data_IF_774693078069
#
_entry.id   IF_774693078069
#
_cell.length_a   1.000
_cell.length_b   1.000
_cell.length_c   1.000
_cell.angle_alpha   90.00
_cell.angle_beta   90.00
_cell.angle_gamma   90.00
#
_symmetry.space_group_name_H-M   'P 1'
#
loop_
_entity.id
_entity.type
_entity.pdbx_description
1 polymer ?
#
# COMPACT_ATOMS: atom_id res chain seq x y z
N UNK A 1 44.23 -64.41 29.44
CA UNK A 1 45.13 -64.10 28.37
C UNK A 1 44.87 -63.41 27.42
N UNK A 2 44.12 -62.03 27.68
CA UNK A 2 44.59 -60.03 26.93
C UNK A 2 44.37 -60.30 25.26
N UNK A 3 44.05 -58.86 25.30
CA UNK A 3 43.67 -58.39 24.17
C UNK A 3 44.77 -57.76 23.24
N UNK A 4 44.82 -58.39 22.24
CA UNK A 4 45.04 -57.68 20.84
C UNK A 4 44.26 -57.40 19.86
N UNK A 5 43.34 -56.56 19.78
CA UNK A 5 42.76 -56.03 18.70
C UNK A 5 42.20 -54.76 18.60
N UNK A 6 42.70 -53.92 19.67
CA UNK A 6 41.75 -52.58 19.43
C UNK A 6 43.05 -51.37 19.39
N UNK A 7 44.17 -51.50 19.25
CA UNK A 7 44.83 -49.94 18.75
C UNK A 7 45.32 -49.75 17.72
N UNK A 8 44.85 -50.69 16.20
CA UNK A 8 45.00 -50.09 15.12
C UNK A 8 43.99 -49.85 14.31
N UNK A 9 42.78 -48.81 14.82
CA UNK A 9 41.33 -48.92 14.35
C UNK A 9 41.98 -46.95 15.11
N UNK A 10 42.49 -46.61 15.92
CA UNK A 10 42.82 -45.52 16.42
C UNK A 10 43.11 -44.64 15.74
N UNK A 11 44.45 -45.17 15.30
CA UNK A 11 45.53 -44.18 14.19
C UNK A 11 45.59 -43.79 12.78
N UNK A 12 44.14 -44.44 12.74
CA UNK A 12 43.97 -44.15 10.91
C UNK A 12 42.46 -42.83 11.11
N UNK A 13 42.27 -43.05 12.61
CA UNK A 13 40.79 -41.79 12.43
C UNK A 13 41.44 -40.38 12.94
N UNK A 14 42.80 -40.71 13.33
CA UNK A 14 43.32 -39.54 14.00
C UNK A 14 43.96 -38.05 13.25
N UNK A 15 43.81 -38.94 11.88
CA UNK A 15 44.83 -37.58 10.36
C UNK A 15 43.11 -36.93 9.88
N UNK A 16 42.51 -38.25 10.06
CA UNK A 16 40.40 -37.53 9.41
C UNK A 16 40.02 -36.21 10.47
N UNK A 17 40.31 -36.46 11.28
CA UNK A 17 39.39 -35.64 12.65
C UNK A 17 40.50 -34.88 12.75
N UNK A 18 41.93 -34.81 12.42
CA UNK A 18 42.64 -33.65 12.48
C UNK A 18 42.09 -32.72 10.99
N UNK A 19 42.25 -33.56 9.54
CA UNK A 19 42.12 -33.09 9.03
C UNK A 19 40.57 -31.87 9.19
N UNK A 20 39.35 -32.58 9.47
CA UNK A 20 38.36 -31.85 9.52
C UNK A 20 38.20 -30.58 10.57
N UNK A 21 38.86 -30.67 11.49
CA UNK A 21 39.41 -29.80 12.42
C UNK A 21 40.09 -28.31 11.83
N UNK A 22 40.98 -28.37 11.00
CA UNK A 22 41.69 -28.04 10.50
C UNK A 22 40.88 -27.10 9.49
N UNK A 23 39.94 -28.00 8.47
CA UNK A 23 39.49 -27.86 7.73
C UNK A 23 37.65 -26.83 7.84
N UNK A 24 37.59 -26.96 9.64
CA UNK A 24 36.99 -26.26 10.12
C UNK A 24 37.35 -24.83 11.14
N UNK A 25 38.39 -25.03 11.30
CA UNK A 25 39.32 -23.57 11.78
C UNK A 25 39.30 -22.90 10.74
N UNK A 26 39.68 -23.14 9.59
CA UNK A 26 40.63 -22.10 8.41
C UNK A 26 39.41 -21.65 7.71
N UNK A 27 37.62 -22.32 7.78
CA UNK A 27 36.63 -21.89 7.25
C UNK A 27 36.53 -20.77 8.15
N UNK A 28 36.32 -20.84 9.47
CA UNK A 28 35.76 -20.12 10.48
C UNK A 28 37.07 -18.54 10.17
N UNK A 29 38.10 -19.04 9.93
CA UNK A 29 39.03 -18.30 10.36
C UNK A 29 39.13 -17.31 9.01
N UNK A 30 38.73 -17.60 7.86
CA UNK A 30 38.70 -17.17 6.57
C UNK A 30 37.13 -16.42 6.73
N UNK A 31 36.01 -16.86 7.30
CA UNK A 31 34.56 -16.13 7.41
C UNK A 31 34.91 -14.92 8.60
N UNK A 32 36.38 -14.84 9.51
CA UNK A 32 36.29 -13.78 10.46
C UNK A 32 36.83 -13.15 10.04
N UNK A 33 38.27 -13.33 9.22
CA UNK A 33 38.80 -11.93 8.26
C UNK A 33 38.18 -11.37 6.92
N UNK A 34 37.20 -12.55 6.68
CA UNK A 34 35.99 -11.47 5.54
C UNK A 34 35.66 -10.80 6.06
N UNK A 35 34.69 -11.12 7.48
CA UNK A 35 34.24 -10.00 8.25
C UNK A 35 34.89 -8.96 8.44
N UNK A 36 36.13 -9.04 8.43
CA UNK A 36 37.26 -7.86 8.90
C UNK A 36 37.47 -6.98 7.76
N UNK A 37 37.72 -7.50 6.54
CA UNK A 37 37.63 -6.68 5.31
C UNK A 37 36.77 -6.40 4.62
N UNK A 38 35.09 -7.13 5.10
CA UNK A 38 34.13 -6.34 4.50
C UNK A 38 33.78 -5.34 5.47
N UNK A 39 33.98 -3.78 4.41
CA UNK A 39 33.61 -2.77 5.31
C UNK A 39 32.07 -2.78 5.93
N UNK A 40 32.20 -2.85 6.94
CA UNK A 40 30.73 -2.28 7.82
C UNK A 40 30.59 -0.68 7.25
N UNK A 41 29.84 -1.24 6.54
CA UNK A 41 28.36 -0.08 6.11
C UNK A 41 27.27 -0.52 7.32
N UNK A 42 28.34 0.47 8.25
CA UNK A 42 26.83 0.55 9.49
C UNK A 42 25.87 1.08 8.52
N UNK A 43 24.18 0.69 9.52
CA UNK A 43 23.10 1.22 8.44
C UNK A 43 23.60 2.82 9.02
N UNK A 44 23.20 3.48 8.23
CA UNK A 44 23.35 4.99 9.00
C UNK A 44 22.37 5.16 9.76
N UNK A 45 23.26 5.07 11.08
CA UNK A 45 21.93 5.19 12.31
C UNK A 45 21.17 6.86 11.31
N UNK A 46 19.90 6.50 11.36
CA UNK A 46 19.36 7.89 10.68
C UNK A 46 19.13 8.44 12.30
N UNK A 47 20.38 9.33 12.23
CA UNK A 47 20.76 10.32 13.33
C UNK A 47 19.21 11.33 12.71
N UNK A 48 17.93 10.77 13.98
CA UNK A 48 16.83 11.50 13.85
C UNK A 48 17.20 13.22 13.05
N UNK A 49 16.51 13.36 12.23
CA UNK A 49 16.60 14.44 11.57
C UNK A 49 15.22 15.17 12.31
N UNK A 50 16.14 16.28 12.85
CA UNK A 50 15.23 17.12 13.88
C UNK A 50 14.49 18.23 13.00
N UNK A 51 13.33 17.93 12.60
CA UNK A 51 12.69 18.48 11.46
C UNK A 51 11.20 18.23 11.94
N UNK A 52 10.71 19.28 12.55
CA UNK A 52 9.09 19.74 12.74
C UNK A 52 8.34 18.97 13.42
N UNK A 53 8.50 17.47 13.77
CA UNK A 53 7.59 16.86 14.76
C UNK A 53 6.54 16.93 15.60
N UNK A 54 6.90 18.37 16.33
CA UNK A 54 5.78 18.72 17.61
C UNK A 54 4.81 19.54 16.91
N UNK A 55 4.49 19.90 15.46
CA UNK A 55 3.62 21.09 15.36
C UNK A 55 2.53 19.91 14.54
N UNK A 56 3.12 19.03 13.73
CA UNK A 56 2.16 18.01 13.44
C UNK A 56 1.29 16.79 14.02
N UNK A 57 2.20 16.75 15.30
CA UNK A 57 1.14 15.56 15.85
C UNK A 57 0.09 16.57 16.51
N UNK A 58 -0.23 17.87 16.85
CA UNK A 58 -1.26 18.16 17.41
C UNK A 58 -2.31 18.30 16.35
N UNK A 59 -2.11 18.27 15.76
CA UNK A 59 -3.49 18.55 14.81
C UNK A 59 -4.35 17.57 14.41
N UNK A 60 -4.24 16.61 14.49
CA UNK A 60 -4.83 15.27 14.25
C UNK A 60 -5.69 14.27 15.74
N UNK A 61 -4.89 15.20 16.35
CA UNK A 61 -6.02 14.84 17.86
C UNK A 61 -6.74 15.23 18.08
N UNK A 62 -7.34 16.54 17.77
CA UNK A 62 -8.63 17.19 18.17
C UNK A 62 -9.79 16.13 17.26
N UNK A 63 -8.95 15.49 16.14
CA UNK A 63 -10.33 14.45 15.24
C UNK A 63 -10.27 13.15 16.52
N UNK A 64 -9.88 13.04 17.19
CA UNK A 64 -9.53 11.72 17.65
C UNK A 64 -9.83 10.64 16.70
N UNK A 65 -8.52 10.83 15.89
CA UNK A 65 -7.81 9.62 14.96
C UNK A 65 -6.67 9.16 15.93
N UNK A 66 -6.65 8.08 16.72
CA UNK A 66 -5.46 7.32 17.05
C UNK A 66 -4.84 6.74 16.01
N UNK A 67 -3.93 7.68 15.37
CA UNK A 67 -2.96 6.87 14.38
C UNK A 67 -1.74 6.28 14.85
N UNK A 68 -1.94 5.06 14.75
CA UNK A 68 -0.42 4.29 15.41
C UNK A 68 0.64 4.47 14.11
N UNK A 69 1.65 4.96 14.14
CA UNK A 69 2.55 4.26 13.08
C UNK A 69 3.20 3.57 13.40
N UNK A 70 3.02 2.94 14.12
CA UNK A 70 4.06 1.33 14.06
C UNK A 70 2.74 -0.03 13.60
N UNK A 71 1.79 0.54 12.84
CA UNK A 71 0.95 -0.94 12.34
C UNK A 71 2.23 -0.71 11.12
N UNK A 72 2.08 -1.86 10.40
CA UNK A 72 2.77 -2.15 9.31
C UNK A 72 1.85 -1.74 8.00
N UNK A 73 2.26 -1.74 6.82
CA UNK A 73 1.46 -1.15 5.73
C UNK A 73 0.67 -2.60 5.16
N UNK A 74 1.76 -3.08 4.94
CA UNK A 74 1.75 -4.10 3.85
C UNK A 74 2.08 -5.89 5.01
N UNK A 75 0.90 -6.78 4.50
CA UNK A 75 0.99 -7.65 5.22
C UNK A 75 1.93 -9.02 4.57
N UNK A 76 2.60 -9.63 5.30
CA UNK A 76 3.98 -10.16 5.69
C UNK A 76 3.63 -11.53 5.50
N UNK A 77 4.38 -12.51 5.09
CA UNK A 77 3.93 -14.04 5.00
C UNK A 77 4.06 -14.47 6.83
N UNK A 78 5.17 -13.63 7.30
CA UNK A 78 5.11 -13.80 8.72
C UNK A 78 4.29 -13.95 10.02
N UNK A 79 3.09 -12.93 9.41
CA UNK A 79 1.90 -12.75 9.83
C UNK A 79 0.87 -13.86 9.91
N UNK A 80 0.88 -14.56 9.71
CA UNK A 80 0.41 -15.68 9.25
C UNK A 80 0.75 -16.53 10.35
N UNK A 81 2.19 -16.70 10.21
CA UNK A 81 2.63 -17.97 11.12
C UNK A 81 2.94 -17.96 12.62
N UNK A 82 2.63 -16.31 13.16
CA UNK A 82 2.54 -16.67 14.21
C UNK A 82 1.03 -16.34 15.44
N UNK A 83 -0.05 -16.13 14.45
CA UNK A 83 -1.57 -16.12 15.06
C UNK A 83 -1.51 -14.85 15.79
N UNK A 84 -1.23 -13.65 15.03
CA UNK A 84 -1.60 -12.60 15.32
C UNK A 84 -2.94 -12.03 14.71
N UNK A 85 -3.37 -12.39 13.56
CA UNK A 85 -4.29 -12.25 13.47
C UNK A 85 -5.40 -12.22 14.08
N UNK A 86 -6.56 -11.20 14.61
CA UNK A 86 -6.92 -11.66 15.82
C UNK A 86 -8.65 -11.01 14.74
N UNK A 87 -8.24 -10.46 13.70
CA UNK A 87 -9.26 -9.83 13.18
C UNK A 87 -10.42 -10.60 12.91
N UNK A 88 -11.59 -10.77 13.42
CA UNK A 88 -12.94 -11.71 13.25
C UNK A 88 -13.75 -11.13 12.01
N UNK A 89 -13.12 -10.42 10.92
CA UNK A 89 -13.74 -9.97 10.16
C UNK A 89 -13.24 -10.21 8.43
N UNK A 90 -14.21 -10.06 7.57
CA UNK A 90 -13.76 -10.84 5.93
C UNK A 90 -13.19 -9.54 5.64
N UNK A 91 -12.70 -9.40 4.12
CA UNK A 91 -12.05 -8.78 3.38
C UNK A 91 -13.36 -7.65 3.04
N UNK A 92 -13.66 -6.78 3.35
CA UNK A 92 -12.55 -5.92 2.77
C UNK A 92 -11.39 -4.98 4.32
N UNK A 93 -11.99 -5.32 5.31
CA UNK A 93 -11.64 -5.02 7.08
C UNK A 93 -10.67 -5.89 7.76
N UNK A 94 -10.94 -7.18 7.56
CA UNK A 94 -9.84 -8.64 7.82
C UNK A 94 -9.74 -9.30 6.95
N UNK A 95 -8.85 -10.61 7.44
CA UNK A 95 -8.60 -11.30 6.14
C UNK A 95 -9.38 -13.02 6.62
N UNK A 96 -10.04 -12.56 7.53
CA UNK A 96 -11.47 -14.11 7.67
C UNK A 96 -11.56 -14.68 6.52
N UNK A 97 -11.47 -16.27 6.37
CA UNK A 97 -11.65 -16.79 5.04
C UNK A 97 -10.92 -16.47 3.88
N UNK A 98 -10.02 -15.55 4.06
CA UNK A 98 -9.00 -15.32 2.59
C UNK A 98 -7.46 -16.08 2.69
N UNK A 99 -7.25 -16.21 4.20
CA UNK A 99 -6.29 -16.51 4.77
C UNK A 99 -5.54 -17.54 3.70
N UNK A 100 -5.59 -18.78 3.04
CA UNK A 100 -5.07 -19.43 2.37
C UNK A 100 -4.71 -18.53 0.81
N UNK A 101 -5.60 -17.87 0.10
CA UNK A 101 -5.03 -17.33 -0.67
C UNK A 101 -4.19 -16.08 -0.46
N UNK A 102 -4.11 -15.19 0.39
CA UNK A 102 -3.24 -14.31 0.96
C UNK A 102 -1.78 -14.96 1.08
N UNK A 103 -1.88 -16.43 1.90
CA UNK A 103 -0.71 -17.39 1.78
C UNK A 103 0.10 -17.66 0.62
N UNK A 104 -0.62 -17.50 -0.44
CA UNK A 104 -0.46 -17.65 -1.80
C UNK A 104 0.08 -16.50 -2.65
N UNK A 105 -0.09 -15.59 -2.53
CA UNK A 105 -0.05 -14.29 -2.88
C UNK A 105 1.20 -13.92 -2.59
N UNK A 106 1.31 -14.14 -1.45
CA UNK A 106 2.64 -13.47 -0.45
C UNK A 106 4.05 -14.49 -0.40
N UNK A 107 3.66 -15.84 -0.84
CA UNK A 107 4.71 -16.45 -0.81
C UNK A 107 5.61 -16.21 -2.18
N UNK A 108 4.68 -15.66 -2.41
CA UNK A 108 5.80 -15.04 -4.11
C UNK A 108 5.71 -13.40 -4.23
N UNK A 109 5.43 -12.89 -3.86
CA UNK A 109 5.55 -11.76 -3.35
C UNK A 109 6.23 -10.91 -2.08
N UNK A 110 7.69 -11.83 -1.78
CA UNK A 110 8.37 -11.77 -1.08
C UNK A 110 9.24 -10.87 -0.70
N UNK A 111 8.57 -9.42 -0.72
CA UNK A 111 8.92 -8.17 -0.28
C UNK A 111 8.30 -7.53 0.48
N UNK A 112 8.18 -6.55 1.14
CA UNK A 112 7.58 -6.14 2.14
C UNK A 112 7.81 -4.55 2.82
N UNK A 113 8.96 -4.16 1.93
CA UNK A 113 9.69 -3.02 2.20
C UNK A 113 8.61 -2.15 1.99
N UNK A 114 8.55 -0.98 3.13
CA UNK A 114 8.27 0.52 2.22
C UNK A 114 9.06 0.97 2.12
N UNK A 115 8.46 2.09 1.00
CA UNK A 115 10.10 3.04 0.48
C UNK A 115 10.24 3.87 1.65
N UNK A 116 11.19 4.06 1.80
CA UNK A 116 12.09 5.23 3.48
C UNK A 116 11.36 6.77 2.97
N UNK A 117 10.86 7.29 1.95
CA UNK A 117 10.24 8.21 1.08
C UNK A 117 8.96 7.79 1.05
N UNK A 118 7.71 8.44 0.91
CA UNK A 118 6.49 8.04 0.27
C UNK A 118 6.64 9.42 -0.41
N UNK A 119 7.04 10.06 -1.61
CA UNK A 119 6.88 11.35 -1.88
C UNK A 119 5.09 11.37 -2.87
N UNK A 120 4.51 9.69 -3.85
CA UNK A 120 3.46 10.29 -4.11
C UNK A 120 2.66 8.61 -4.44
N UNK A 121 1.34 9.07 -3.84
CA UNK A 121 0.57 7.99 -4.27
C UNK A 121 -0.32 8.11 -4.99
N UNK A 122 -0.37 7.36 -6.17
CA UNK A 122 -1.50 7.49 -6.78
C UNK A 122 -2.40 5.96 -6.60
N UNK A 123 -3.47 6.07 -7.98
CA UNK A 123 -4.33 5.03 -7.91
C UNK A 123 -4.74 5.51 -9.83
N UNK A 124 -3.86 6.43 -10.39
CA UNK A 124 -4.66 6.94 -11.86
C UNK A 124 -3.08 7.21 -12.61
N UNK A 125 -3.42 6.55 -14.10
CA UNK A 125 -2.06 7.09 -14.48
C UNK A 125 -1.33 8.60 -14.75
N UNK A 126 0.20 8.20 -14.61
CA UNK A 126 0.61 9.21 -14.86
C UNK A 126 1.00 9.76 -16.35
N UNK A 127 1.77 8.84 -16.83
CA UNK A 127 2.29 9.12 -18.24
C UNK A 127 1.50 9.88 -19.06
N UNK A 128 1.92 10.72 -19.94
CA UNK A 128 0.54 11.88 -21.00
C UNK A 128 0.25 12.76 -20.15
N UNK A 129 0.29 12.90 -18.78
CA UNK A 129 -0.17 13.75 -17.70
C UNK A 129 0.55 14.68 -16.65
N UNK A 130 1.91 14.47 -16.73
CA UNK A 130 2.64 14.84 -15.99
C UNK A 130 2.49 16.47 -15.98
N UNK A 131 2.41 17.28 -16.72
CA UNK A 131 2.19 18.73 -16.41
C UNK A 131 1.08 19.22 -14.92
N UNK A 132 0.45 18.30 -15.75
CA UNK A 132 -0.89 18.28 -14.48
C UNK A 132 -0.63 17.64 -13.11
N UNK A 133 -0.15 16.14 -13.22
CA UNK A 133 -0.01 15.48 -12.00
C UNK A 133 1.11 15.39 -11.66
N UNK A 134 2.54 15.61 -12.30
CA UNK A 134 3.64 15.41 -11.51
C UNK A 134 4.30 14.62 -12.43
N UNK A 135 5.67 14.05 -13.06
CA UNK A 135 6.14 12.77 -13.19
C UNK A 135 6.11 11.56 -11.84
N UNK A 136 6.20 11.98 -11.16
CA UNK A 136 6.92 11.07 -9.64
C UNK A 136 5.81 9.79 -9.69
N UNK A 137 5.51 8.43 -8.95
CA UNK A 137 4.63 7.82 -8.21
C UNK A 137 5.44 6.81 -7.45
N UNK A 138 5.48 6.95 -6.43
CA UNK A 138 6.05 6.02 -4.93
C UNK A 138 5.28 4.88 -4.92
N UNK A 139 3.97 4.81 -5.00
CA UNK A 139 3.47 3.93 -4.44
C UNK A 139 2.05 3.65 -5.71
N UNK A 140 1.36 3.20 -6.11
CA UNK A 140 0.48 2.95 -6.67
C UNK A 140 -1.04 1.71 -6.15
N UNK A 141 -1.67 2.61 -5.51
CA UNK A 141 -3.13 1.73 -4.80
C UNK A 141 -3.97 1.32 -6.25
N UNK A 142 -4.14 -0.47 -5.93
CA UNK A 142 -5.05 -0.74 -7.47
C UNK A 142 -5.60 -1.80 -6.83
N UNK A 143 -6.67 -2.21 -7.69
CA UNK A 143 -7.49 -3.72 -7.32
C UNK A 143 -7.47 -4.06 -8.90
N UNK A 144 -7.89 -5.31 -8.88
CA UNK A 144 -8.38 -5.69 -10.14
C UNK A 144 -8.82 -5.13 -11.36
N UNK A 145 -10.35 -4.68 -10.90
CA UNK A 145 -10.61 -4.03 -11.69
C UNK A 145 -10.04 -2.20 -12.74
N UNK A 146 -9.68 -1.68 -11.94
CA UNK A 146 -8.56 -0.92 -11.92
C UNK A 146 -7.29 -1.10 -12.66
N UNK A 147 -6.78 -1.90 -13.22
CA UNK A 147 -5.55 -2.76 -13.24
C UNK A 147 -5.50 -2.16 -14.82
N UNK A 148 -4.35 -1.38 -14.91
CA UNK A 148 -4.01 -2.03 -16.58
C UNK A 148 -3.52 -3.32 -16.91
N UNK A 149 -3.36 -3.60 -18.10
CA UNK A 149 -2.58 -4.57 -18.70
C UNK A 149 -0.72 -4.52 -18.33
N UNK A 150 -0.57 -3.54 -18.86
CA UNK A 150 1.27 -3.38 -18.14
C UNK A 150 1.01 -2.08 -17.62
N UNK A 151 1.19 -2.49 -15.96
CA UNK A 151 1.53 -1.11 -15.00
C UNK A 151 2.57 -0.52 -15.70
N UNK A 152 4.07 -0.81 -16.06
CA UNK A 152 4.99 -0.28 -16.33
C UNK A 152 5.02 1.11 -17.60
N UNK A 153 3.87 0.70 -18.14
CA UNK A 153 3.62 1.85 -19.57
C UNK A 153 3.33 3.16 -18.54
N UNK A 154 2.76 3.41 -17.35
CA UNK A 154 2.14 4.32 -16.96
C UNK A 154 2.46 5.00 -15.39
N UNK A 155 3.59 4.14 -14.82
CA UNK A 155 4.34 4.78 -13.52
C UNK A 155 6.04 4.66 -13.93
N UNK A 156 6.26 4.95 -12.77
CA UNK A 156 8.04 4.91 -12.86
C UNK A 156 8.36 3.62 -12.82
N UNK A 157 9.81 3.25 -13.06
CA UNK A 157 10.09 2.21 -13.40
C UNK A 157 10.22 1.78 -11.69
N UNK A 158 10.46 2.86 -10.30
CA UNK A 158 10.42 2.05 -9.28
C UNK A 158 9.13 2.15 -8.52
N UNK A 159 7.97 2.49 -8.50
CA UNK A 159 6.95 2.30 -8.19
C UNK A 159 6.39 0.90 -7.98
N UNK A 160 5.81 1.09 -6.26
CA UNK A 160 5.42 -0.24 -5.91
C UNK A 160 4.01 -0.28 -6.26
N UNK A 161 3.50 -1.10 -6.85
CA UNK A 161 2.47 -1.80 -7.30
C UNK A 161 1.35 -2.33 -5.82
N UNK A 162 0.32 -1.54 -5.04
CA UNK A 162 -0.22 -2.19 -3.84
C UNK A 162 -1.49 -2.49 -4.24
N UNK A 163 -1.69 -3.94 -4.05
CA UNK A 163 -2.83 -4.42 -4.16
C UNK A 163 -4.06 -3.81 -2.72
N UNK A 164 -4.94 -3.81 -3.22
CA UNK A 164 -6.01 -2.83 -2.19
C UNK A 164 -7.28 -4.39 -2.18
N UNK A 165 -6.84 -5.44 -1.26
CA UNK A 165 -8.01 -6.35 -1.45
C UNK A 165 -9.74 -5.98 -0.97
N UNK A 166 -10.29 -5.73 -1.57
CA UNK A 166 -11.67 -5.51 -1.60
C UNK A 166 -13.10 -6.98 -1.53
N UNK A 167 -12.68 -7.56 -1.70
CA UNK A 167 -13.24 -9.30 -1.94
C UNK A 167 -11.90 -10.20 -2.42
N UNK A 168 -12.64 -11.32 -1.80
CA UNK A 168 -11.64 -12.50 -2.65
C UNK A 168 -11.39 -12.58 -3.83
N UNK A 169 -12.33 -12.63 -4.58
CA UNK A 169 -12.03 -12.31 -6.09
C UNK A 169 -10.82 -11.65 -6.51
N UNK A 170 -10.00 -10.42 -5.54
CA UNK A 170 -9.50 -9.98 -6.02
C UNK A 170 -7.98 -10.35 -5.71
N UNK A 171 -7.75 -11.69 -4.69
CA UNK A 171 -6.64 -11.96 -4.25
C UNK A 171 -6.83 -13.46 -5.21
N UNK A 172 -7.67 -13.57 -5.41
CA UNK A 172 -7.87 -15.31 -6.24
C UNK A 172 -7.30 -14.84 -7.57
N UNK A 173 -7.56 -13.45 -8.31
CA UNK A 173 -7.58 -12.99 -9.53
C UNK A 173 -5.41 -12.90 -9.64
N UNK A 174 -5.13 -11.70 -8.47
CA UNK A 174 -3.94 -12.28 -8.51
C UNK A 174 -2.70 -13.40 -8.35
N UNK A 175 -3.50 -14.19 -7.52
CA UNK A 175 -3.26 -15.73 -7.40
C UNK A 175 -2.85 -16.03 -8.87
N UNK A 176 -4.13 -16.17 -9.82
CA UNK A 176 -4.16 -17.12 -10.96
C UNK A 176 -3.02 -16.28 -12.11
N UNK A 177 -3.18 -14.49 -11.75
CA UNK A 177 -1.77 -14.00 -12.66
C UNK A 177 -0.20 -14.39 -12.26
N UNK A 178 -0.31 -14.71 -10.77
CA UNK A 178 0.99 -15.04 -10.03
C UNK A 178 1.46 -16.55 -10.34
N UNK A 179 0.63 -17.62 -10.33
CA UNK A 179 0.60 -19.16 -10.74
C UNK A 179 0.44 -19.62 -12.22
N UNK A 180 -0.04 -18.08 -13.06
CA UNK A 180 0.09 -18.55 -14.38
C UNK A 180 -1.34 -19.81 -14.59
N UNK A 181 -2.63 -19.47 -13.76
CA UNK A 181 -3.79 -20.32 -13.87
C UNK A 181 -4.35 -19.92 -14.28
N UNK A 182 -6.37 -20.46 -15.13
CA UNK A 182 -6.79 -20.31 -15.55
C UNK A 182 -7.40 -19.33 -14.53
N UNK A 183 -7.69 -17.91 -15.26
CA UNK A 183 -8.36 -17.01 -15.18
C UNK A 183 -9.77 -16.83 -15.39
N UNK A 184 -10.50 -16.11 -14.24
CA UNK A 184 -11.80 -16.31 -14.21
C UNK A 184 -12.38 -14.38 -14.36
N UNK A 185 -12.98 -13.82 -15.26
CA UNK A 185 -13.60 -12.71 -15.33
C UNK A 185 -15.56 -12.65 -14.64
N UNK A 186 -15.25 -13.50 -13.88
CA UNK A 186 -16.77 -13.30 -13.07
C UNK A 186 -16.69 -13.16 -11.81
N UNK A 187 -17.41 -12.22 -11.40
CA UNK A 187 -17.64 -11.13 -9.97
C UNK A 187 -16.92 -9.99 -10.13
N UNK A 188 -16.62 -9.67 -10.95
CA UNK A 188 -15.84 -8.59 -11.50
C UNK A 188 -17.15 -7.62 -12.19
N UNK A 189 -17.48 -6.16 -11.57
CA UNK A 189 -18.03 -5.28 -12.32
C UNK A 189 -17.48 -4.56 -13.40
N UNK A 190 -16.30 -4.64 -13.73
CA UNK A 190 -15.49 -4.31 -15.13
C UNK A 190 -14.56 -5.91 -14.99
N UNK A 191 -14.35 -6.04 -16.76
CA UNK A 191 -13.69 -6.91 -16.46
C UNK A 191 -12.24 -7.06 -16.10
N UNK A 192 -11.16 -7.50 -15.34
CA UNK A 192 -9.56 -7.37 -14.86
C UNK A 192 -9.06 -7.72 -16.63
N UNK A 193 -7.26 -7.47 -15.74
CA UNK A 193 -6.36 -8.22 -17.29
C UNK A 193 -6.50 -9.43 -16.66
N UNK A 194 -6.59 -10.36 -17.87
CA UNK A 194 -6.29 -11.78 -17.85
C UNK A 194 -5.09 -11.80 -18.18
N UNK A 195 -4.13 -11.00 -18.40
CA UNK A 195 -2.56 -10.80 -18.53
C UNK A 195 -2.03 -9.61 -18.08
N UNK A 196 -1.35 -9.69 -16.79
CA UNK A 196 -0.74 -8.61 -16.63
C UNK A 196 1.30 -8.44 -16.03
N UNK A 197 1.19 -7.28 -16.84
CA UNK A 197 2.59 -7.57 -16.62
C UNK A 197 3.07 -6.40 -15.26
N UNK A 198 2.69 -7.22 -14.53
CA UNK A 198 3.10 -6.43 -13.36
C UNK A 198 4.65 -7.08 -12.59
N UNK A 199 5.52 -6.06 -12.61
CA UNK A 199 6.77 -7.08 -11.46
C UNK A 199 6.59 -7.02 -10.49
N UNK A 200 6.77 -8.12 -9.78
CA UNK A 200 6.26 -9.18 -9.02
C UNK A 200 7.32 -8.86 -7.53
N UNK A 201 8.16 -8.08 -7.93
CA UNK A 201 9.02 -7.50 -6.81
C UNK A 201 8.59 -6.76 -6.28
N UNK A 202 7.67 -5.85 -7.19
CA UNK A 202 7.33 -4.68 -6.57
C UNK A 202 6.28 -4.41 -6.29
N UNK A 203 5.45 -5.85 -6.28
CA UNK A 203 3.92 -5.95 -5.73
C UNK A 203 4.22 -6.00 -3.95
N UNK A 204 3.03 -4.79 -3.56
CA UNK A 204 2.57 -5.20 -2.33
C UNK A 204 0.85 -5.53 -1.58
N UNK A 205 0.78 -6.47 -0.88
CA UNK A 205 -0.44 -6.47 -0.12
C UNK A 205 -0.86 -5.23 0.96
N UNK A 206 -1.73 -4.47 0.69
CA UNK A 206 -1.82 -3.90 1.77
C UNK A 206 -2.59 -4.59 2.90
N UNK A 207 -2.30 -4.33 3.95
CA UNK A 207 -3.24 -4.75 5.25
C UNK A 207 -4.85 -4.45 5.33
N UNK A 208 -5.43 -4.96 4.94
CA UNK A 208 -7.15 -4.77 5.86
C UNK A 208 -6.95 -3.84 6.86
N UNK A 209 -6.89 -3.61 7.89
CA UNK A 209 -6.64 -2.86 9.13
C UNK A 209 -6.94 -1.61 8.49
N UNK A 210 -6.27 -0.85 7.68
CA UNK A 210 -6.20 0.54 6.96
C UNK A 210 -7.07 1.19 6.44
N UNK A 211 -8.20 0.02 5.70
CA UNK A 211 -9.18 0.15 5.19
C UNK A 211 -10.30 0.09 6.63
N UNK A 212 -10.05 -0.75 7.62
CA UNK A 212 -11.34 -0.86 8.68
C UNK A 212 -10.79 0.14 9.40
N UNK A 213 -9.49 0.92 9.56
CA UNK A 213 -9.57 2.22 10.57
C UNK A 213 -9.97 3.42 9.59
N UNK A 214 -9.90 3.52 8.70
CA UNK A 214 -10.41 4.28 7.58
C UNK A 214 -11.68 4.22 7.90
N UNK A 215 -12.80 3.30 7.45
CA UNK A 215 -14.18 3.09 7.73
C UNK A 215 -14.64 3.74 9.19
N UNK A 216 -14.00 2.60 10.28
CA UNK A 216 -14.41 3.23 11.59
C UNK A 216 -13.91 4.63 12.14
N UNK A 217 -12.91 4.99 12.08
CA UNK A 217 -12.27 6.10 12.82
C UNK A 217 -12.91 7.48 12.01
N UNK A 218 -12.19 7.04 10.39
CA UNK A 218 -12.68 8.43 9.68
C UNK A 218 -13.15 8.72 9.07
N UNK A 219 -14.42 7.77 8.66
CA UNK A 219 -15.78 7.36 8.41
C UNK A 219 -16.65 7.77 9.05
N UNK A 220 -16.46 6.58 10.04
CA UNK A 220 -17.84 6.15 11.04
C UNK A 220 -18.32 5.42 10.30
N UNK A 221 -18.22 4.52 9.50
CA UNK A 221 -19.24 3.61 8.75
C UNK A 221 -19.23 2.15 9.76
N UNK A 222 -20.23 2.04 10.17
CA UNK A 222 -20.90 1.13 10.24
C UNK A 222 -20.37 -0.53 9.65
N UNK A 223 -19.48 -1.27 10.42
CA UNK A 223 -19.08 -2.35 10.01
C UNK A 223 -19.80 -3.86 9.98
N UNK A 224 -20.71 -3.34 10.97
CA UNK A 224 -21.87 -5.04 10.66
C UNK A 224 -22.90 -4.10 10.19
N UNK A 225 -23.48 -4.05 8.97
CA UNK A 225 -24.60 -3.37 8.67
C UNK A 225 -26.05 -4.36 8.52
N UNK A 226 -26.89 -3.77 9.20
CA UNK A 226 -28.11 -4.94 9.73
C UNK A 226 -28.35 -4.86 8.23
N UNK A 227 -29.68 -5.68 8.48
CA UNK A 227 -30.18 -6.62 6.89
C UNK A 227 -30.53 -6.01 6.17
N UNK A 228 -31.36 -4.16 6.67
CA UNK A 228 -31.59 -3.67 5.56
C UNK A 228 -30.96 -2.32 5.03
N UNK A 229 -29.28 -2.35 5.46
CA UNK A 229 -28.51 -1.31 5.56
C UNK A 229 -27.64 -1.72 3.76
N UNK A 230 -27.47 -0.81 3.12
CA UNK A 230 -26.65 -1.33 1.93
C UNK A 230 -25.71 -1.02 2.26
N UNK A 231 -24.72 -2.44 2.79
CA UNK A 231 -23.20 -2.42 2.87
C UNK A 231 -22.30 -1.01 2.04
N UNK A 232 -21.80 -0.33 2.72
CA UNK A 232 -20.93 0.77 2.31
C UNK A 232 -19.32 0.35 2.63
N UNK A 233 -18.21 0.58 2.08
CA UNK A 233 -16.72 0.68 2.11
C UNK A 233 -16.29 2.46 1.74
N UNK A 234 -15.04 2.32 2.70
CA UNK A 234 -13.90 3.66 1.86
C UNK A 234 -13.86 3.32 0.19
N UNK A 235 -13.85 4.95 -0.31
CA UNK A 235 -13.05 4.36 -1.42
C UNK A 235 -10.99 4.54 -1.44
N UNK A 236 -10.65 4.39 -2.61
CA UNK A 236 -9.43 3.73 -2.59
C UNK A 236 -8.62 5.49 -2.15
N UNK A 237 -9.08 5.75 -2.46
CA UNK A 237 -9.21 7.94 -2.53
C UNK A 237 -8.83 8.22 -1.24
N UNK A 238 -9.66 7.88 -0.49
CA UNK A 238 -10.04 7.87 0.99
C UNK A 238 -9.28 7.19 2.02
N UNK A 239 -9.06 5.94 1.19
CA UNK A 239 -7.99 5.12 2.39
C UNK A 239 -6.14 5.74 1.86
N UNK A 240 -6.33 5.99 0.36
CA UNK A 240 -4.77 6.82 0.19
C UNK A 240 -4.81 7.94 1.47
N UNK A 241 -5.67 8.62 1.17
CA UNK A 241 -5.37 9.96 2.61
C UNK A 241 -5.13 9.56 3.60
N UNK A 242 -5.91 8.11 4.81
CA UNK A 242 -5.79 8.01 5.77
C UNK A 242 -3.76 7.04 5.88
N UNK A 243 -3.61 6.27 4.96
CA UNK A 243 -2.83 6.00 4.69
C UNK A 243 -1.45 6.98 4.91
N UNK A 244 -1.96 7.90 3.92
CA UNK A 244 -0.51 8.95 4.09
C UNK A 244 -0.87 9.34 5.51
N UNK A 245 -1.65 9.76 6.42
CA UNK A 245 -1.83 10.48 7.80
C UNK A 245 -1.00 8.99 8.86
N UNK A 246 -0.68 7.80 8.54
CA UNK A 246 -0.15 7.22 8.95
C UNK A 246 1.09 6.96 8.83
N UNK A 247 1.82 7.59 7.84
CA UNK A 247 3.13 7.96 7.16
C UNK A 247 3.74 8.73 6.74
N UNK A 248 3.46 10.23 6.41
CA UNK A 248 3.94 10.62 6.26
C UNK A 248 3.50 11.90 7.32
N UNK A 249 4.35 12.75 7.55
CA UNK A 249 4.60 14.37 8.23
C UNK A 249 3.85 15.34 7.89
N UNK A 250 3.81 15.64 6.37
CA UNK A 250 2.29 16.50 5.91
C UNK A 250 1.87 15.56 4.79
N UNK A 251 1.00 15.94 4.65
CA UNK A 251 -0.15 15.56 3.62
C UNK A 251 -0.76 17.00 2.64
N UNK A 252 -0.21 16.71 1.65
CA UNK A 252 -0.97 17.46 0.20
C UNK A 252 -2.22 16.37 -0.39
N UNK A 253 -3.49 17.28 -0.70
CA UNK A 253 -4.14 16.21 -1.43
C UNK A 253 -4.33 16.96 -2.96
N UNK A 254 -4.69 16.00 -4.04
CA UNK A 254 -4.92 17.57 -5.22
C UNK A 254 -5.86 16.39 -5.91
N UNK A 255 -6.71 16.59 -7.27
CA UNK A 255 -7.26 15.31 -7.99
C UNK A 255 -8.56 15.02 -6.65
N UNK A 256 -9.31 15.53 -5.73
CA UNK A 256 -10.14 15.54 -5.10
C UNK A 256 -12.01 16.21 -5.25
N UNK A 257 -12.87 15.42 -5.35
CA UNK A 257 -14.13 16.49 -5.12
C UNK A 257 -14.37 16.51 -6.84
N UNK A 258 -15.53 17.24 -7.30
CA UNK A 258 -16.54 17.12 -8.68
C UNK A 258 -16.60 18.72 -8.79
N UNK A 259 -16.71 19.54 -9.96
CA UNK A 259 -16.96 20.71 -10.10
C UNK A 259 -18.32 20.48 -10.01
N UNK A 260 -18.99 22.26 -9.63
CA UNK A 260 -20.09 22.18 -9.32
C UNK A 260 -20.89 22.43 -10.65
N UNK A 261 -21.44 21.59 -10.93
CA UNK A 261 -21.59 21.57 -12.65
C UNK A 261 -22.52 20.54 -12.86
N UNK A 262 -23.91 21.15 -13.38
CA UNK A 262 -25.06 20.39 -13.59
C UNK A 262 -24.86 19.58 -15.10
N UNK A 263 -23.66 19.86 -15.46
CA UNK A 263 -23.26 19.40 -16.50
C UNK A 263 -22.83 18.07 -16.64
N UNK A 264 -23.58 17.02 -17.54
CA UNK A 264 -23.78 15.90 -17.48
C UNK A 264 -22.07 15.78 -18.68
N UNK A 265 -21.39 16.16 -19.09
CA UNK A 265 -20.72 16.30 -19.86
C UNK A 265 -18.73 16.31 -19.34
N UNK A 266 -19.09 16.72 -18.30
CA UNK A 266 -17.44 16.94 -17.79
C UNK A 266 -17.16 16.06 -17.13
N UNK A 267 -15.82 15.83 -17.36
CA UNK A 267 -14.95 14.24 -17.46
C UNK A 267 -14.74 14.03 -15.83
N UNK A 268 -15.01 13.04 -15.80
CA UNK A 268 -15.03 13.10 -13.69
C UNK A 268 -13.13 12.45 -13.69
N UNK A 269 -12.81 12.37 -14.24
CA UNK A 269 -10.95 11.97 -14.38
C UNK A 269 -10.51 12.92 -15.29
N UNK A 270 -9.21 13.31 -14.97
CA UNK A 270 -7.79 13.59 -16.11
C UNK A 270 -7.51 12.98 -16.83
N UNK A 271 -8.15 11.85 -16.67
CA UNK A 271 -7.49 11.08 -18.14
C UNK A 271 -9.12 9.99 -18.43
N UNK A 272 -8.95 9.88 -20.44
CA UNK A 272 -9.78 8.81 -20.25
C UNK A 272 -10.98 9.64 -20.89
N UNK A 273 -12.13 9.23 -21.00
CA UNK A 273 -13.50 9.84 -21.50
C UNK A 273 -14.62 9.48 -20.88
N UNK A 274 -14.72 9.17 -19.37
CA UNK A 274 -15.85 9.22 -18.75
C UNK A 274 -16.46 10.39 -18.22
N UNK A 275 -17.46 10.53 -18.08
CA UNK A 275 -18.48 11.85 -17.74
C UNK A 275 -19.11 11.90 -16.30
N UNK A 276 -19.81 12.39 -15.88
CA UNK A 276 -20.64 12.80 -14.99
C UNK A 276 -21.85 12.30 -15.03
N UNK A 277 -22.53 12.24 -16.98
CA UNK A 277 -23.37 10.85 -16.82
C UNK A 277 -22.76 9.71 -16.66
N UNK A 278 -22.02 9.08 -16.63
CA UNK A 278 -21.41 7.92 -15.89
C UNK A 278 -22.07 7.59 -14.39
N UNK A 279 -21.75 8.82 -13.75
CA UNK A 279 -22.29 8.72 -12.50
C UNK A 279 -23.55 9.10 -12.42
N UNK A 280 -23.94 8.67 -11.02
CA UNK A 280 -25.31 7.89 -10.75
C UNK A 280 -25.64 8.63 -9.30
N UNK A 281 -25.21 9.76 -8.95
CA UNK A 281 -24.83 9.68 -7.83
C UNK A 281 -25.26 11.52 -7.39
N UNK A 282 -26.10 12.10 -6.18
CA UNK A 282 -26.21 14.03 -6.15
C UNK A 282 -24.75 13.89 -5.56
N UNK A 283 -24.02 14.12 -5.91
CA UNK A 283 -23.03 14.89 -4.82
C UNK A 283 -22.77 16.42 -4.62
N UNK A 284 -22.32 16.62 -3.08
CA UNK A 284 -22.17 17.74 -2.67
C UNK A 284 -20.39 18.00 -3.35
N UNK A 285 -20.71 19.30 -3.90
CA UNK A 285 -19.73 20.11 -4.22
C UNK A 285 -18.90 20.54 -3.31
N UNK A 286 -17.38 20.22 -3.26
CA UNK A 286 -16.13 20.82 -2.55
C UNK A 286 -16.29 22.07 -3.17
N UNK A 287 -16.04 23.29 -2.64
CA UNK A 287 -15.84 24.73 -3.39
C UNK A 287 -14.16 24.64 -2.64
N UNK A 288 -13.23 24.80 -3.74
CA UNK A 288 -11.85 25.24 -3.59
C UNK A 288 -11.46 26.94 -3.38
N UNK A 289 -10.67 26.89 -1.95
CA UNK A 289 -10.57 28.16 -1.30
C UNK A 289 -9.36 28.08 -1.64
N UNK A 290 -8.80 29.53 -2.79
CA UNK A 290 -7.91 29.81 -3.00
C UNK A 290 -7.22 30.24 -1.89
N UNK A 291 -5.68 29.14 -1.80
CA UNK A 291 -4.61 29.62 -0.86
C UNK A 291 -3.32 29.56 -2.09
N UNK A 292 -2.82 30.69 -2.24
CA UNK A 292 -1.90 30.74 -2.87
C UNK A 292 -0.36 30.20 -2.34
N UNK A 293 0.15 29.17 -2.58
CA UNK A 293 1.52 28.37 -1.71
C UNK A 293 2.84 29.26 -2.33
N UNK A 294 3.19 30.12 -1.73
CA UNK A 294 4.46 30.58 -2.34
C UNK A 294 5.40 29.97 -1.20
N UNK A 295 5.97 29.09 -1.14
CA UNK A 295 7.12 28.39 -0.39
C UNK A 295 8.02 27.61 -1.26
N UNK A 296 9.85 28.43 -1.12
CA UNK A 296 10.34 27.57 -1.41
C UNK A 296 11.13 26.49 -1.06
N UNK A 297 11.50 25.69 -1.67
CA UNK A 297 12.82 24.73 -1.16
C UNK A 297 12.69 23.97 0.15
N UNK A 298 11.32 23.01 0.65
CA UNK A 298 11.93 22.26 1.73
C UNK A 298 11.22 21.02 0.90
N UNK A 299 11.58 20.25 1.04
CA UNK A 299 11.73 18.54 0.58
C UNK A 299 11.21 17.90 1.50
N UNK A 300 9.61 17.79 1.87
CA UNK A 300 9.17 17.10 2.68
C UNK A 300 7.75 16.23 2.03
N UNK A 301 7.98 14.89 1.74
CA UNK A 301 6.59 14.00 1.36
C UNK A 301 5.73 15.14 0.87
N UNK A 302 5.22 15.23 -0.31
CA UNK A 302 4.22 15.87 -1.00
C UNK A 302 3.53 14.72 -1.49
N UNK A 303 2.55 14.22 -0.60
CA UNK A 303 1.75 13.11 -1.11
C UNK A 303 0.93 13.49 -2.46
N UNK A 304 0.67 13.61 -3.52
CA UNK A 304 -0.06 14.15 -4.32
C UNK A 304 -1.07 12.86 -3.99
N UNK A 305 -2.41 12.81 -3.95
CA UNK A 305 -3.08 11.44 -4.41
C UNK A 305 -3.86 12.29 -5.76
N UNK A 306 -4.33 11.30 -6.67
CA UNK A 306 -5.01 11.45 -7.65
C UNK A 306 -5.80 10.02 -7.65
N UNK A 307 -6.93 11.07 -7.47
CA UNK A 307 -8.28 9.77 -7.49
C UNK A 307 -9.05 9.68 -9.24
N UNK A 308 -9.30 8.57 -9.44
CA UNK A 308 -10.39 7.78 -10.11
C UNK A 308 -11.63 7.13 -9.08
N UNK A 309 -12.34 7.78 -9.22
CA UNK A 309 -13.87 7.60 -8.86
C UNK A 309 -14.54 6.64 -10.05
N UNK A 310 -14.14 5.34 -10.28
CA UNK A 310 -14.98 4.52 -11.33
C UNK A 310 -16.55 4.77 -11.83
N UNK A 311 -17.26 5.38 -12.66
CA UNK A 311 -18.65 4.99 -12.75
C UNK A 311 -19.41 3.54 -12.60
N UNK A 312 -19.65 4.10 -11.25
CA UNK A 312 -20.05 3.01 -10.33
C UNK A 312 -21.54 3.34 -10.57
N UNK A 313 -22.40 1.95 -11.47
CA UNK A 313 -23.96 2.02 -11.21
C UNK A 313 -23.76 1.12 -10.04
N UNK A 314 -24.69 1.26 -9.09
CA UNK A 314 -24.58 0.66 -7.45
C UNK A 314 -23.30 0.91 -6.57
N UNK A 315 -22.69 2.13 -6.73
CA UNK A 315 -21.72 2.50 -5.59
C UNK A 315 -21.35 1.73 -4.38
N UNK A 316 -20.96 1.00 -3.55
CA UNK A 316 -20.82 0.39 -2.46
C UNK A 316 -19.98 1.85 -1.42
N UNK A 317 -20.04 3.11 -1.90
CA UNK A 317 -19.45 4.33 -1.41
C UNK A 317 -20.18 5.39 -1.04
N UNK A 318 -20.44 5.93 0.09
CA UNK A 318 -20.36 7.38 0.00
C UNK A 318 -20.00 8.11 -0.17
N UNK A 319 -19.87 9.27 -1.03
CA UNK A 319 -19.15 10.24 -1.73
C UNK A 319 -19.29 11.18 -0.84
N UNK A 320 -20.26 11.77 -0.25
CA UNK A 320 -20.46 12.86 0.23
C UNK A 320 -19.98 12.54 1.55
N UNK A 321 -20.50 11.95 2.33
CA UNK A 321 -19.33 11.20 3.68
C UNK A 321 -18.04 11.57 3.40
N UNK A 322 -17.53 11.41 2.31
CA UNK A 322 -16.22 11.10 2.21
C UNK A 322 -15.65 12.99 2.10
N UNK A 323 -16.22 13.52 1.44
CA UNK A 323 -15.96 14.55 1.34
C UNK A 323 -16.04 15.53 2.78
N UNK A 324 -17.47 15.32 3.04
CA UNK A 324 -17.04 16.11 4.65
C UNK A 324 -15.72 15.60 5.77
N UNK A 325 -15.50 13.73 5.49
CA UNK A 325 -14.10 13.61 6.01
C UNK A 325 -12.88 14.78 5.71
N UNK A 326 -12.74 14.94 4.71
CA UNK A 326 -11.57 15.51 3.92
C UNK A 326 -12.17 16.99 4.11
N UNK A 327 -12.90 17.42 4.68
CA UNK A 327 -13.23 18.83 5.00
C UNK A 327 -12.87 19.12 5.94
N UNK A 328 -13.21 18.19 7.06
CA UNK A 328 -12.67 18.22 8.04
C UNK A 328 -11.28 17.68 8.82
N UNK A 329 -10.80 17.25 7.98
CA UNK A 329 -9.49 17.09 7.62
C UNK A 329 -8.60 18.24 7.22
N UNK A 330 -9.17 18.73 6.19
CA UNK A 330 -8.63 20.22 5.70
C UNK A 330 -9.18 21.37 7.21
N UNK A 331 -9.96 21.08 7.45
CA UNK A 331 -10.50 22.22 8.56
C UNK A 331 -9.23 22.05 9.97
N UNK A 332 -9.02 21.23 10.03
CA UNK A 332 -8.06 20.62 11.44
C UNK A 332 -6.80 20.93 11.07
N UNK A 333 -6.28 21.41 9.78
CA UNK A 333 -5.21 21.83 9.16
C UNK A 333 -3.99 20.41 8.99
N UNK A 334 -4.83 19.15 8.69
CA UNK A 334 -4.27 18.29 8.75
C UNK A 334 -3.95 17.77 7.46
N UNK A 335 -4.63 17.94 6.35
CA UNK A 335 -4.28 17.72 5.02
C UNK A 335 -4.39 19.36 4.45
N UNK A 336 -3.58 19.14 3.45
CA UNK A 336 -3.37 20.53 2.70
C UNK A 336 -4.37 20.17 1.17
N UNK A 337 -5.04 21.26 0.63
CA UNK A 337 -5.62 20.78 -0.71
C UNK A 337 -4.71 21.74 -1.07
N UNK A 338 -3.75 21.18 -2.65
CA UNK A 338 -3.16 21.49 -3.78
C UNK A 338 -4.15 21.39 -4.49
N UNK A 339 -4.52 22.77 -4.87
CA UNK A 339 -4.95 23.18 -5.84
C UNK A 339 -4.49 23.22 -7.27
N UNK A 340 -4.58 22.20 -8.25
CA UNK A 340 -4.09 21.96 -9.86
C UNK A 340 -5.25 23.22 -10.36
N UNK A 341 -4.85 23.59 -11.33
CA UNK A 341 -5.57 24.21 -12.43
C UNK A 341 -6.38 23.34 -13.25
N UNK A 342 -8.22 23.33 -12.92
CA UNK A 342 -8.98 22.75 -14.29
C UNK A 342 -9.38 23.73 -15.11
#
# INVERSE_FOLDING_TARGET
MSQKATKTWCFKLLPLLLFFIISFVTYYCSSAILQSYGGTSKPLNSSRMLCGGWLTQKKWESLNLNISRRTRLFLQLEDFFWREHLSNLALPYGIKGSELLLLKVLAVTANYQVPANIEKLNDAPVRGYEEDVGNKTTMRLFYPESASYDPGLHNEPGALMVLVPFKQQDLRWLKEILYDEKRVRKGFWRPPPQIWLGDVSKIRVLDPHFLHQTADRLLRIPLNPGTKQKPVHPTTGILAVFVALNYCDVVHVAGFGYPNSKSQRVPIHYYGYDTMRSMKVGLVAIEPRLLEINTPSVIRTQMLLFFSLSPLQNSYHDLNHEAEALKRLEDSGSILYLHPHF
#
